data_IF_163414766428
#
_entry.id   IF_163414766428
#
_cell.length_a   1.000
_cell.length_b   1.000
_cell.length_c   1.000
_cell.angle_alpha   90.00
_cell.angle_beta   90.00
_cell.angle_gamma   90.00
#
_symmetry.space_group_name_H-M   'P 1'
#
loop_
_entity.id
_entity.type
_entity.pdbx_description
1 polymer ?
#
# COMPACT_ATOMS: atom_id res chain seq x y z
N UNK A 1 8.00 21.39 -9.29
CA UNK A 1 9.21 20.70 -8.82
C UNK A 1 9.38 19.02 -9.40
N UNK A 2 10.80 18.57 -9.60
CA UNK A 2 10.78 17.31 -10.28
C UNK A 2 11.78 16.80 -9.17
N UNK A 3 11.54 15.75 -9.25
CA UNK A 3 12.30 14.31 -8.24
C UNK A 3 12.77 13.40 -8.99
N UNK A 4 13.70 12.47 -8.48
CA UNK A 4 14.04 11.41 -9.30
C UNK A 4 13.25 10.06 -8.37
N UNK A 5 12.23 8.91 -9.43
CA UNK A 5 12.07 7.85 -8.87
C UNK A 5 13.34 6.79 -8.64
N UNK A 6 13.17 6.54 -7.74
CA UNK A 6 14.68 5.53 -7.83
C UNK A 6 14.00 3.88 -7.23
N UNK A 7 14.57 3.00 -7.84
CA UNK A 7 14.84 1.44 -7.78
C UNK A 7 15.74 0.99 -7.36
N UNK A 8 15.84 0.65 -6.38
CA UNK A 8 17.49 -0.54 -6.13
C UNK A 8 18.64 0.52 -6.61
N UNK A 9 18.17 1.99 -6.14
CA UNK A 9 19.55 3.22 -6.21
C UNK A 9 19.38 3.26 -7.80
N UNK A 10 18.82 2.77 -8.96
CA UNK A 10 18.95 3.22 -10.20
C UNK A 10 17.75 4.50 -10.33
N UNK A 11 17.52 5.38 -11.12
CA UNK A 11 16.28 6.26 -11.41
C UNK A 11 15.87 5.56 -12.44
N UNK A 12 14.36 5.29 -12.01
CA UNK A 12 13.61 4.42 -13.11
C UNK A 12 12.60 5.20 -13.95
N UNK A 13 12.10 6.52 -13.36
CA UNK A 13 11.03 7.59 -13.36
C UNK A 13 11.36 9.21 -12.81
N UNK A 14 10.08 9.79 -13.03
CA UNK A 14 10.53 10.95 -12.70
C UNK A 14 8.56 11.11 -11.66
N UNK A 15 9.34 11.97 -10.62
CA UNK A 15 8.13 12.23 -9.94
C UNK A 15 7.88 13.92 -10.30
N UNK A 16 6.52 14.22 -10.47
CA UNK A 16 6.35 15.75 -10.78
C UNK A 16 5.19 16.36 -9.72
N UNK A 17 5.87 17.20 -8.96
CA UNK A 17 5.35 17.94 -7.63
C UNK A 17 4.64 19.35 -8.07
N UNK A 18 3.41 19.81 -7.62
CA UNK A 18 3.01 20.80 -8.21
C UNK A 18 2.16 21.06 -6.71
N UNK A 19 1.67 22.80 -6.51
CA UNK A 19 0.54 23.07 -5.69
C UNK A 19 -0.73 22.42 -6.35
N UNK A 20 -1.39 21.91 -5.73
CA UNK A 20 -3.31 22.15 -5.88
C UNK A 20 -4.24 22.82 -4.93
N UNK A 21 -3.66 24.46 -4.81
CA UNK A 21 -4.68 24.60 -3.78
C UNK A 21 -3.58 24.51 -2.48
N UNK A 22 -4.72 24.08 -1.80
CA UNK A 22 -3.83 23.63 -0.19
C UNK A 22 -3.02 22.70 -0.40
N UNK A 23 -3.38 21.67 -0.93
CA UNK A 23 -2.77 20.33 -1.41
C UNK A 23 -1.65 20.32 -2.30
N UNK A 24 -0.96 19.15 -2.43
CA UNK A 24 -0.14 18.65 -3.00
C UNK A 24 -0.60 17.70 -4.32
N UNK A 25 -0.54 17.96 -5.83
CA UNK A 25 -0.06 17.17 -6.92
C UNK A 25 0.78 16.41 -7.14
N UNK A 26 0.90 15.11 -6.81
CA UNK A 26 2.42 14.31 -6.95
C UNK A 26 1.76 13.13 -8.23
N UNK A 27 2.22 13.54 -9.52
CA UNK A 27 2.37 12.33 -10.49
C UNK A 27 3.91 12.02 -10.70
N UNK A 28 3.75 10.26 -10.65
CA UNK A 28 4.80 9.65 -10.72
C UNK A 28 4.87 9.08 -12.06
N UNK A 29 5.68 8.78 -13.18
CA UNK A 29 5.62 8.49 -14.36
C UNK A 29 6.81 7.55 -13.92
N UNK A 30 7.30 6.53 -14.41
CA UNK A 30 8.16 5.00 -14.19
C UNK A 30 7.90 4.31 -15.83
N UNK A 31 9.22 5.01 -16.63
CA UNK A 31 9.45 4.07 -17.88
C UNK A 31 10.46 3.52 -17.98
N UNK A 32 11.82 3.16 -16.92
CA UNK A 32 12.65 2.42 -16.48
C UNK A 32 12.09 1.16 -15.35
N UNK A 33 11.00 0.97 -15.11
CA UNK A 33 10.55 0.15 -14.36
C UNK A 33 10.03 -1.27 -15.50
N UNK A 34 10.20 -2.43 -14.73
CA UNK A 34 9.37 -3.56 -15.74
C UNK A 34 8.10 -3.59 -15.54
N UNK A 35 7.06 -4.09 -16.00
CA UNK A 35 5.53 -4.22 -15.54
C UNK A 35 5.56 -4.88 -14.38
N UNK A 36 4.43 -4.41 -13.58
CA UNK A 36 4.03 -5.06 -12.81
C UNK A 36 3.13 -4.43 -11.27
N UNK A 37 3.67 -4.35 -10.27
CA UNK A 37 3.03 -3.73 -8.93
C UNK A 37 4.14 -3.35 -7.97
N UNK A 38 3.69 -2.12 -7.96
CA UNK A 38 4.77 -1.25 -7.01
C UNK A 38 3.95 -0.29 -6.06
N UNK A 39 5.09 -0.25 -4.87
CA UNK A 39 4.79 0.74 -4.03
C UNK A 39 5.82 1.74 -4.02
N UNK A 40 5.28 3.09 -4.00
CA UNK A 40 5.56 3.78 -4.12
C UNK A 40 5.71 4.96 -2.85
N UNK A 41 7.30 5.64 -2.45
CA UNK A 41 7.46 6.14 -1.26
C UNK A 41 7.94 7.79 -1.59
N UNK A 42 7.92 8.88 -1.23
CA UNK A 42 7.81 9.51 -1.04
C UNK A 42 9.39 10.26 0.11
N UNK A 43 10.61 9.97 -0.62
CA UNK A 43 11.98 10.14 0.60
C UNK A 43 12.13 11.44 0.49
N UNK A 44 12.29 12.18 2.07
CA UNK A 44 13.13 13.17 2.23
C UNK A 44 14.16 13.66 3.07
N UNK A 45 14.22 14.16 4.26
CA UNK A 45 15.24 14.38 5.12
C UNK A 45 14.55 13.78 6.86
N UNK A 46 13.00 13.95 6.30
CA UNK A 46 12.48 12.84 7.26
C UNK A 46 12.21 11.77 7.53
N UNK A 47 12.42 11.79 6.26
CA UNK A 47 12.04 10.00 5.96
C UNK A 47 11.30 9.29 4.88
N UNK A 48 10.78 8.17 5.09
CA UNK A 48 9.36 8.04 3.74
C UNK A 48 8.63 8.13 4.33
N UNK A 49 7.27 8.36 3.64
CA UNK A 49 5.82 8.76 3.36
C UNK A 49 5.21 7.48 2.29
N UNK A 50 4.84 6.64 2.31
CA UNK A 50 4.11 5.72 1.36
C UNK A 50 2.72 6.43 0.81
N UNK A 51 3.28 6.32 -0.60
CA UNK A 51 2.37 7.54 -1.78
C UNK A 51 1.09 6.68 -2.00
N UNK A 52 1.23 5.13 -2.10
CA UNK A 52 0.35 3.68 -2.70
C UNK A 52 0.92 2.79 -3.60
N UNK A 53 0.26 2.33 -3.70
CA UNK A 53 0.52 1.10 -4.82
C UNK A 53 0.05 1.68 -6.07
N UNK A 54 0.59 0.98 -7.27
CA UNK A 54 0.68 1.53 -8.77
C UNK A 54 1.26 0.45 -9.07
N UNK A 55 0.44 0.33 -10.59
CA UNK A 55 1.00 -0.46 -11.29
C UNK A 55 1.88 -0.01 -12.42
N UNK A 56 2.83 -0.64 -12.95
CA UNK A 56 3.92 -0.24 -13.94
C UNK A 56 4.67 1.26 -13.54
N UNK A 57 4.52 1.42 -12.12
CA UNK A 57 5.23 2.56 -11.32
C UNK A 57 4.76 3.86 -11.63
N UNK A 58 3.47 4.35 -12.40
CA UNK A 58 2.47 5.31 -12.74
C UNK A 58 1.45 5.81 -11.48
N UNK A 59 1.62 6.69 -11.23
CA UNK A 59 0.68 7.48 -10.01
C UNK A 59 0.51 8.97 -10.38
N UNK A 60 -1.09 8.96 -9.88
CA UNK A 60 -1.50 10.57 -10.22
C UNK A 60 -2.29 10.54 -9.02
N UNK A 61 -1.82 11.48 -7.74
CA UNK A 61 -2.87 11.27 -6.80
C UNK A 61 -2.74 12.95 -6.21
N UNK A 62 -3.39 13.57 -5.33
CA UNK A 62 -3.37 14.91 -4.53
C UNK A 62 -3.52 14.74 -3.09
N UNK A 63 -1.70 14.68 -2.23
CA UNK A 63 -2.35 14.71 -0.91
C UNK A 63 -2.01 15.83 -0.06
N UNK A 64 -2.80 16.35 1.21
CA UNK A 64 -2.20 17.05 1.87
C UNK A 64 -1.28 17.23 2.64
N UNK A 65 -0.55 18.47 2.89
CA UNK A 65 0.28 18.90 3.55
C UNK A 65 0.98 18.04 4.54
N UNK A 66 0.14 17.74 5.80
CA UNK A 66 -0.18 16.79 6.89
C UNK A 66 0.28 15.56 6.56
N UNK A 67 -0.02 15.09 5.32
CA UNK A 67 0.16 13.42 5.20
C UNK A 67 1.74 13.60 4.59
N UNK A 68 2.19 14.58 3.67
CA UNK A 68 3.56 14.30 3.26
C UNK A 68 4.42 15.24 4.16
N UNK A 69 3.97 15.97 5.57
CA UNK A 69 5.14 16.62 6.64
C UNK A 69 6.05 15.48 6.78
N UNK A 70 5.95 14.23 7.94
CA UNK A 70 7.21 13.28 7.93
C UNK A 70 8.19 13.31 6.89
N UNK A 71 7.96 12.82 5.57
CA UNK A 71 8.79 13.39 4.96
C UNK A 71 9.78 14.56 4.66
N UNK A 72 9.67 15.53 5.34
CA UNK A 72 10.19 16.71 5.14
C UNK A 72 10.77 17.39 4.09
N UNK A 73 12.16 17.42 3.93
CA UNK A 73 12.66 17.88 2.86
C UNK A 73 12.76 16.93 1.69
N UNK A 74 11.89 16.94 0.72
CA UNK A 74 11.87 15.82 -0.17
C UNK A 74 13.22 15.75 -1.19
N UNK A 75 13.75 14.09 -1.28
CA UNK A 75 15.02 14.54 -1.97
C UNK A 75 14.87 13.34 -3.34
N UNK A 76 13.69 12.56 -3.08
CA UNK A 76 13.57 11.31 -4.42
C UNK A 76 12.19 11.00 -3.92
N UNK A 77 11.77 10.34 -4.65
CA UNK A 77 10.52 8.88 -4.71
C UNK A 77 11.32 7.36 -4.71
N UNK A 78 10.99 6.91 -4.17
CA UNK A 78 11.39 5.25 -4.10
C UNK A 78 9.89 3.98 -4.70
N UNK A 79 10.83 3.36 -5.25
CA UNK A 79 10.05 2.46 -6.37
C UNK A 79 9.92 1.03 -5.68
N UNK A 80 9.55 0.09 -4.92
CA UNK A 80 9.52 -1.09 -4.44
C UNK A 80 8.23 -2.10 -5.52
N UNK A 81 9.11 -3.05 -5.85
CA UNK A 81 8.20 -3.66 -6.55
C UNK A 81 7.75 -4.36 -5.73
N UNK A 82 6.36 -5.08 -5.72
CA UNK A 82 5.86 -5.95 -4.66
C UNK A 82 6.22 -7.28 -5.48
N UNK A 83 6.95 -7.95 -4.15
CA UNK A 83 7.62 -9.12 -4.20
C UNK A 83 6.40 -10.43 -4.83
N UNK A 84 6.59 -10.90 -5.50
CA UNK A 84 6.18 -12.44 -6.14
C UNK A 84 7.45 -13.08 -5.24
N UNK A 85 7.45 -13.30 -4.54
CA UNK A 85 8.30 -14.44 -3.76
C UNK A 85 7.75 -15.02 -2.62
N UNK A 86 7.29 -16.69 -2.20
CA UNK A 86 6.82 -17.37 -1.37
C UNK A 86 8.16 -16.90 0.13
N UNK A 87 7.60 -15.83 0.91
CA UNK A 87 8.01 -16.04 2.25
C UNK A 87 8.25 -14.70 3.00
N UNK A 88 7.25 -13.93 2.62
CA UNK A 88 6.60 -13.36 3.66
C UNK A 88 5.83 -14.49 5.16
N UNK A 89 5.98 -14.14 6.36
CA UNK A 89 4.94 -14.70 7.27
C UNK A 89 3.59 -14.44 6.45
N UNK A 90 3.09 -15.48 5.97
CA UNK A 90 1.78 -14.67 4.68
C UNK A 90 1.06 -14.01 5.72
N UNK A 91 0.44 -12.62 5.09
CA UNK A 91 -0.12 -12.21 5.81
C UNK A 91 -1.67 -12.81 7.35
N UNK A 92 -1.73 -13.92 7.16
CA UNK A 92 -2.11 -14.97 7.90
C UNK A 92 -1.03 -15.21 9.27
N UNK A 93 0.24 -15.44 8.93
CA UNK A 93 1.02 -15.17 9.90
C UNK A 93 1.46 -13.93 10.47
N UNK A 94 1.22 -12.45 10.40
CA UNK A 94 1.04 -11.90 11.03
C UNK A 94 -0.48 -11.10 11.16
N UNK A 95 -1.31 -12.18 11.36
CA UNK A 95 -2.67 -11.84 11.87
C UNK A 95 -2.53 -11.47 13.14
N UNK A 96 -3.57 -10.53 14.11
CA UNK A 96 -3.20 -10.29 15.33
C UNK A 96 -4.17 -11.68 16.26
N UNK A 97 -3.65 -11.67 17.33
CA UNK A 97 -4.35 -13.14 18.29
C UNK A 97 -5.63 -13.48 18.46
N UNK A 98 -6.08 -12.08 17.96
CA UNK A 98 -7.28 -12.16 18.03
C UNK A 98 -8.33 -12.71 16.87
N UNK A 99 -7.44 -13.23 15.68
CA UNK A 99 -7.87 -13.63 14.50
C UNK A 99 -8.40 -15.03 14.48
N UNK A 100 -9.76 -15.10 14.36
CA UNK A 100 -10.04 -16.88 13.56
C UNK A 100 -9.66 -16.98 12.34
N UNK A 101 -9.05 -18.06 12.38
CA UNK A 101 -8.74 -18.06 10.93
C UNK A 101 -9.57 -19.30 10.50
N UNK A 102 -10.57 -19.41 9.00
CA UNK A 102 -11.18 -21.09 8.72
C UNK A 102 -10.54 -21.14 6.95
N UNK A 103 -9.71 -22.42 6.89
CA UNK A 103 -9.27 -22.83 5.46
C UNK A 103 -10.56 -23.69 5.04
N UNK A 104 -11.28 -23.46 3.70
CA UNK A 104 -11.89 -24.30 3.09
C UNK A 104 -11.49 -24.25 1.49
N UNK A 105 -11.47 -25.39 0.88
CA UNK A 105 -11.12 -25.47 -0.67
C UNK A 105 -9.80 -24.34 -1.13
N UNK A 106 -8.98 -24.68 -0.63
CA UNK A 106 -7.71 -23.89 -0.74
C UNK A 106 -8.08 -22.33 -0.48
N UNK A 107 -8.89 -21.68 -0.10
CA UNK A 107 -9.29 -20.08 0.53
C UNK A 107 -8.69 -20.27 1.61
N UNK A 108 -8.76 -18.95 2.74
CA UNK A 108 -9.08 -18.63 4.36
C UNK A 108 -9.57 -17.79 4.41
N UNK A 109 -10.55 -17.95 5.35
CA UNK A 109 -11.53 -16.55 6.03
C UNK A 109 -10.73 -15.92 7.17
N UNK A 110 -10.52 -15.19 7.63
CA UNK A 110 -9.96 -14.53 8.04
C UNK A 110 -11.00 -13.93 9.32
N UNK A 111 -11.50 -13.47 10.47
CA UNK A 111 -13.17 -13.24 11.17
C UNK A 111 -11.46 -12.39 12.39
N UNK A 112 -11.71 -10.98 12.51
CA UNK A 112 -11.17 -10.03 13.49
C UNK A 112 -12.47 -9.32 14.47
N UNK A 113 -12.06 -9.61 15.53
CA UNK A 113 -12.57 -8.78 16.41
C UNK A 113 -12.79 -7.32 15.60
N UNK A 114 -13.93 -6.47 15.17
CA UNK A 114 -13.73 -4.85 14.94
C UNK A 114 -15.06 -4.12 15.20
N UNK A 115 -15.02 -2.59 15.82
CA UNK A 115 -16.32 -2.25 15.74
C UNK A 115 -16.07 -0.98 14.87
N UNK A 116 -17.31 -0.56 14.72
CA UNK A 116 -17.56 0.47 13.74
C UNK A 116 -16.59 2.21 14.71
N UNK A 117 -16.01 3.05 13.75
CA UNK A 117 -15.53 3.49 14.52
C UNK A 117 -13.87 3.60 15.19
N UNK A 118 -13.84 2.24 14.97
CA UNK A 118 -12.33 1.78 15.44
C UNK A 118 -11.11 1.93 13.68
N UNK A 119 -9.92 1.79 13.77
CA UNK A 119 -9.02 1.34 12.84
C UNK A 119 -9.39 0.48 12.37
N UNK A 120 -9.26 -0.14 11.32
CA UNK A 120 -9.15 -1.39 10.86
C UNK A 120 -8.03 -1.89 11.48
N UNK A 121 -8.26 -3.63 11.83
CA UNK A 121 -7.04 -4.56 12.28
C UNK A 121 -6.07 -4.50 11.12
N UNK A 122 -6.58 -4.71 9.86
CA UNK A 122 -5.52 -4.65 8.90
C UNK A 122 -5.35 -3.34 7.64
N UNK A 123 -4.92 -2.53 8.78
CA UNK A 123 -4.72 -1.24 7.57
C UNK A 123 -4.53 -1.05 6.30
N UNK A 124 -3.44 -2.02 5.46
CA UNK A 124 -2.62 -2.45 4.60
C UNK A 124 -3.80 -3.09 4.20
N UNK A 125 -4.84 -3.57 3.71
CA UNK A 125 -5.78 -4.06 3.70
C UNK A 125 -7.79 -4.04 3.50
N UNK A 126 -7.36 -2.43 4.23
CA UNK A 126 -8.74 -2.02 4.76
C UNK A 126 -9.57 -2.45 3.12
N UNK A 127 -9.40 -2.42 1.75
CA UNK A 127 -9.90 -2.45 0.80
C UNK A 127 -10.54 -4.15 0.49
N UNK A 128 -9.97 -4.30 1.17
CA UNK A 128 -10.22 -6.08 1.42
C UNK A 128 -11.16 -6.96 2.63
N UNK A 129 -11.36 -5.62 3.28
CA UNK A 129 -12.13 -5.83 4.25
C UNK A 129 -13.96 -6.16 4.08
N UNK A 130 -14.37 -7.41 4.40
CA UNK A 130 -15.92 -7.29 4.70
C UNK A 130 -16.35 -7.05 6.21
N UNK A 131 -16.63 -5.55 6.07
CA UNK A 131 -17.27 -5.18 7.89
C UNK A 131 -18.26 -6.06 7.95
N UNK A 132 -18.55 -6.50 9.36
CA UNK A 132 -19.64 -7.48 9.93
C UNK A 132 -19.66 -6.67 11.22
N UNK A 133 -21.13 -7.20 12.15
CA UNK A 133 -21.57 -7.46 13.10
C UNK A 133 -20.43 -7.34 14.12
N UNK A 134 -19.83 -6.20 14.53
CA UNK A 134 -18.68 -6.59 15.82
C UNK A 134 -17.14 -7.61 15.19
N UNK A 135 -17.23 -7.70 13.89
CA UNK A 135 -16.03 -8.16 13.37
C UNK A 135 -15.56 -7.59 12.13
N UNK A 136 -14.84 -8.34 11.31
CA UNK A 136 -14.23 -7.73 10.37
C UNK A 136 -13.99 -8.96 9.20
N UNK A 137 -14.18 -9.03 8.40
CA UNK A 137 -14.01 -10.52 7.32
C UNK A 137 -13.10 -10.38 6.39
N UNK A 138 -12.13 -10.89 6.19
CA UNK A 138 -10.63 -11.03 4.79
C UNK A 138 -10.79 -12.44 4.58
N UNK A 139 -10.45 -12.21 3.30
CA UNK A 139 -10.33 -13.46 2.31
C UNK A 139 -9.00 -13.29 1.50
N UNK A 140 -8.48 -15.05 1.76
CA UNK A 140 -7.08 -15.09 1.07
C UNK A 140 -7.64 -16.77 0.26
N UNK A 141 -6.67 -16.64 -1.06
CA UNK A 141 -6.30 -17.14 -1.37
C UNK A 141 -5.36 -18.55 -1.01
N UNK A 142 -5.13 -19.89 -1.99
CA UNK A 142 -4.52 -20.30 -1.85
C UNK A 142 -3.19 -20.25 -1.67
N UNK A 143 -2.43 -19.42 -2.27
CA UNK A 143 -1.02 -18.66 -3.04
C UNK A 143 -1.18 -17.54 -1.18
N UNK A 144 -2.15 -17.38 -0.44
CA UNK A 144 -2.04 -16.21 0.85
C UNK A 144 -2.09 -15.06 -0.01
N UNK A 145 -2.71 -14.49 -0.59
CA UNK A 145 -3.25 -13.07 -1.26
C UNK A 145 -4.40 -12.73 -1.16
N UNK A 146 -4.51 -11.68 -0.32
CA UNK A 146 -6.10 -11.16 -0.09
C UNK A 146 -6.50 -11.20 -1.27
N UNK A 147 -8.14 -11.48 -1.47
CA UNK A 147 -9.19 -11.50 -2.30
C UNK A 147 -10.19 -10.60 -2.33
N UNK A 148 -10.39 -9.88 -3.21
CA UNK A 148 -11.88 -9.20 -2.77
C UNK A 148 -13.07 -9.79 -2.83
N UNK A 149 -13.71 -9.17 -1.71
CA UNK A 149 -15.09 -9.62 -1.41
C UNK A 149 -15.76 -9.60 -2.13
N UNK A 150 -16.61 -10.82 -2.67
CA UNK A 150 -17.97 -10.50 -3.53
C UNK A 150 -19.03 -9.97 -2.80
N UNK A 151 -19.92 -8.85 -3.08
CA UNK A 151 -21.08 -8.28 -2.63
C UNK A 151 -22.39 -8.70 -2.76
#
# INVERSE_FOLDING_TARGET
MEYPVCMDDRRVGTLYVSAAGGDTDLRAVCRGAEKGLYRLYLRGGGGEVPLGVTEDGCLHRVFSPALLAPAGDVRCAVLRRCGGDASRPGLLARLPPEAHTVRRGGRAEVTIPWREGQPFPLEELFCFARPGRGNVTYLFDGAGQPVMPEF
#
